data_IF_095742242367
#
_entry.id   IF_095742242367
#
_cell.length_a   1.000
_cell.length_b   1.000
_cell.length_c   1.000
_cell.angle_alpha   90.00
_cell.angle_beta   90.00
_cell.angle_gamma   90.00
#
_symmetry.space_group_name_H-M   'P 1'
#
loop_
_entity.id
_entity.type
_entity.pdbx_description
1 polymer ?
#
# COMPACT_ATOMS: atom_id res chain seq x y z
N UNK A 1 -20.16 -1.04 -0.26
CA UNK A 1 -19.66 -1.63 -1.49
C UNK A 1 -19.61 -0.29 -2.47
N UNK A 2 -19.05 0.20 -3.09
CA UNK A 2 -18.99 0.82 -4.06
C UNK A 2 -19.79 0.52 -5.40
N UNK A 3 -21.11 1.75 -6.07
CA UNK A 3 -21.76 0.84 -7.39
C UNK A 3 -20.43 0.88 -8.51
N UNK A 4 -19.53 1.91 -8.65
CA UNK A 4 -18.38 2.32 -9.49
C UNK A 4 -17.22 1.54 -9.35
N UNK A 5 -16.62 1.37 -7.99
CA UNK A 5 -15.22 1.48 -7.27
C UNK A 5 -15.39 0.19 -6.77
N UNK A 6 -14.97 -1.22 -7.75
CA UNK A 6 -14.94 -2.25 -7.07
C UNK A 6 -13.74 -3.42 -7.24
N UNK A 7 -13.81 -4.02 -7.40
CA UNK A 7 -12.41 -5.09 -7.18
C UNK A 7 -11.75 -4.89 -8.74
N UNK A 8 -12.13 -5.18 -9.41
CA UNK A 8 -11.70 -5.30 -11.45
C UNK A 8 -11.38 -3.97 -11.58
N UNK A 9 -11.80 -2.72 -11.09
CA UNK A 9 -11.64 -1.40 -11.52
C UNK A 9 -10.21 -1.38 -10.75
N UNK A 10 -10.13 -1.74 -9.60
CA UNK A 10 -9.03 -1.84 -8.46
C UNK A 10 -7.63 -1.97 -9.24
N UNK A 11 -7.96 -3.70 -9.65
CA UNK A 11 -7.36 -4.37 -10.55
C UNK A 11 -6.46 -3.92 -11.97
N UNK A 12 -7.28 -3.88 -12.75
CA UNK A 12 -7.27 -2.36 -13.66
C UNK A 12 -6.41 -1.68 -13.38
N UNK A 13 -6.46 -0.93 -12.29
CA UNK A 13 -6.09 0.41 -12.38
C UNK A 13 -4.55 -0.15 -12.03
N UNK A 14 -4.18 -1.14 -10.53
CA UNK A 14 -3.35 -1.62 -10.13
C UNK A 14 -2.46 -2.41 -11.40
N UNK A 15 -2.94 -2.62 -12.48
CA UNK A 15 -2.20 -3.25 -13.64
C UNK A 15 -1.67 -2.66 -14.64
N UNK A 16 -2.66 -0.97 -14.95
CA UNK A 16 -2.21 -0.61 -15.57
C UNK A 16 -0.68 0.49 -14.87
N UNK A 17 -0.77 0.27 -13.70
CA UNK A 17 0.59 1.41 -13.34
C UNK A 17 1.71 0.39 -12.94
N UNK A 18 1.13 -1.57 -12.64
CA UNK A 18 2.29 -2.46 -12.73
C UNK A 18 3.15 -2.20 -14.08
N UNK A 19 2.93 -1.89 -15.11
CA UNK A 19 3.76 -1.58 -16.16
C UNK A 19 4.67 -1.49 -16.39
N UNK A 20 4.28 -0.02 -15.97
CA UNK A 20 5.70 0.76 -15.26
C UNK A 20 6.82 0.06 -14.14
N UNK A 21 5.75 -0.55 -13.01
CA UNK A 21 6.83 -1.05 -12.11
C UNK A 21 7.23 -2.48 -12.97
N UNK A 22 7.20 -3.33 -13.75
CA UNK A 22 7.58 -4.23 -13.88
C UNK A 22 8.83 -3.41 -15.14
N UNK A 23 8.99 -2.46 -15.57
CA UNK A 23 9.89 -1.96 -16.95
C UNK A 23 10.48 -1.55 -15.89
N UNK A 24 10.47 -0.47 -14.70
CA UNK A 24 11.52 -0.47 -13.82
C UNK A 24 12.08 -1.75 -13.09
N UNK A 25 11.23 -2.80 -12.73
CA UNK A 25 12.23 -3.70 -12.40
C UNK A 25 13.42 -4.34 -13.30
N UNK A 26 13.17 -4.66 -14.64
CA UNK A 26 13.77 -5.09 -15.66
C UNK A 26 15.07 -4.21 -15.81
N UNK A 27 14.51 -2.86 -15.67
CA UNK A 27 15.90 -2.26 -15.98
C UNK A 27 17.03 -1.98 -14.59
N UNK A 28 16.48 -2.91 -13.50
CA UNK A 28 17.35 -3.01 -11.99
C UNK A 28 17.16 -1.08 -11.23
N UNK A 29 16.29 -0.19 -11.72
CA UNK A 29 16.10 0.40 -11.16
C UNK A 29 16.06 0.99 -10.10
N UNK A 30 14.94 -0.38 -8.72
CA UNK A 30 14.66 -0.25 -7.85
C UNK A 30 16.31 -1.03 -6.75
N UNK A 31 16.29 -0.84 -5.87
CA UNK A 31 17.16 -0.97 -4.83
C UNK A 31 16.81 -2.60 -4.64
N UNK A 32 15.33 -2.54 -4.75
CA UNK A 32 14.69 -4.33 -4.63
C UNK A 32 13.80 -4.50 -5.74
N UNK A 33 13.93 -5.71 -5.98
CA UNK A 33 12.94 -6.42 -7.49
C UNK A 33 11.69 -6.79 -7.28
N UNK A 34 11.14 -6.50 -5.71
CA UNK A 34 9.90 -6.89 -5.66
C UNK A 34 9.33 -5.18 -5.40
N UNK A 35 7.76 -5.85 -5.51
CA UNK A 35 6.99 -4.52 -4.89
C UNK A 35 5.55 -5.39 -4.51
N UNK A 36 4.78 -4.66 -3.09
CA UNK A 36 3.67 -5.17 -2.58
C UNK A 36 2.50 -4.38 -2.52
N UNK A 37 1.28 -4.70 -2.94
CA UNK A 37 0.72 -3.12 -3.23
C UNK A 37 -1.21 -3.55 -2.53
N UNK A 38 -1.35 -2.62 -1.66
CA UNK A 38 -2.76 -3.29 -1.21
C UNK A 38 -3.57 -2.18 -1.62
N UNK A 39 -5.03 -1.78 -1.47
CA UNK A 39 -5.62 -0.96 -1.82
C UNK A 39 -7.04 -1.18 -1.02
N UNK A 40 -7.13 -0.35 -0.71
CA UNK A 40 -8.64 -0.36 0.40
C UNK A 40 -10.12 0.84 -0.40
N UNK A 41 -11.17 -0.58 -0.24
CA UNK A 41 -12.26 0.19 -0.78
C UNK A 41 -12.99 1.41 0.33
N UNK A 42 -12.89 2.77 0.11
CA UNK A 42 -13.42 4.11 0.52
C UNK A 42 -14.37 3.74 1.40
N UNK A 43 -15.52 2.92 1.15
CA UNK A 43 -16.78 2.78 1.41
C UNK A 43 -16.86 1.64 2.97
N UNK A 44 -15.40 1.30 3.46
CA UNK A 44 -15.35 0.73 4.61
C UNK A 44 -14.50 1.63 5.33
N UNK A 45 -14.83 2.38 6.46
CA UNK A 45 -14.82 2.64 7.33
C UNK A 45 -14.22 2.24 8.09
N UNK A 46 -12.81 2.63 8.60
CA UNK A 46 -12.02 2.42 9.87
C UNK A 46 -13.21 2.05 11.29
N UNK A 47 -12.82 1.29 12.06
CA UNK A 47 -13.33 1.33 13.31
C UNK A 47 -14.97 0.50 13.06
N UNK A 48 -15.22 0.40 11.49
CA UNK A 48 -17.03 -0.17 11.56
C UNK A 48 -16.26 -1.43 10.44
N UNK A 49 -15.66 -1.83 9.89
CA UNK A 49 -15.05 -2.68 9.38
C UNK A 49 -13.35 -3.35 10.04
N UNK A 50 -13.51 -4.24 9.57
CA UNK A 50 -12.21 -5.26 9.82
C UNK A 50 -11.32 -4.33 8.62
N UNK A 51 -9.71 -4.88 8.88
CA UNK A 51 -9.10 -4.52 7.74
C UNK A 51 -9.13 -5.66 6.86
N UNK A 52 -9.04 -6.74 7.24
CA UNK A 52 -9.23 -7.52 5.45
C UNK A 52 -10.65 -7.14 5.19
N UNK A 53 -11.91 -6.97 5.76
CA UNK A 53 -13.19 -6.51 5.03
C UNK A 53 -12.63 -5.04 3.95
N UNK A 54 -12.03 -4.41 4.30
CA UNK A 54 -11.85 -3.08 3.56
C UNK A 54 -10.63 -3.51 2.31
N UNK A 55 -9.90 -4.36 2.48
CA UNK A 55 -9.19 -4.75 1.30
C UNK A 55 -10.37 -5.12 0.32
N UNK A 56 -9.66 -4.24 -1.07
CA UNK A 56 -10.44 -4.09 -2.56
C UNK A 56 -9.17 -4.90 -3.84
N UNK A 57 -8.24 -4.56 -3.34
CA UNK A 57 -7.43 -5.16 -3.76
C UNK A 57 -6.28 -5.73 -2.95
N UNK A 58 -5.37 -6.70 -3.25
CA UNK A 58 -3.80 -6.84 -2.29
C UNK A 58 -2.91 -7.47 -3.72
N UNK A 59 -1.95 -7.43 -3.78
CA UNK A 59 -0.86 -7.86 -4.71
C UNK A 59 0.53 -7.74 -5.16
N UNK A 60 1.67 -8.13 -5.68
CA UNK A 60 2.71 -8.44 -5.43
C UNK A 60 3.30 -7.96 -6.70
N UNK A 61 4.21 -7.84 -7.38
CA UNK A 61 4.85 -7.28 -8.75
C UNK A 61 6.77 -7.65 -8.05
N UNK A 62 7.20 -8.42 -9.42
CA UNK A 62 8.49 -8.71 -9.17
C UNK A 62 8.76 -10.20 -9.01
N UNK A 63 9.70 -10.54 -8.26
CA UNK A 63 10.53 -11.42 -6.87
C UNK A 63 9.46 -12.70 -6.33
N UNK A 64 9.35 -13.47 -6.46
CA UNK A 64 8.43 -14.02 -5.83
C UNK A 64 8.56 -14.03 -4.49
N UNK A 65 7.49 -13.92 -3.25
CA UNK A 65 7.77 -13.82 -1.79
C UNK A 65 8.65 -14.54 -1.36
N UNK A 66 9.13 -15.56 -1.62
CA UNK A 66 10.42 -16.57 -1.34
C UNK A 66 11.44 -15.61 -1.48
N UNK A 67 11.57 -15.15 -2.02
CA UNK A 67 13.23 -14.89 -2.25
C UNK A 67 13.07 -13.42 -1.20
N UNK A 68 12.06 -12.61 -0.81
CA UNK A 68 11.95 -11.49 -0.24
C UNK A 68 12.91 -11.31 1.30
N UNK A 69 13.60 -10.11 1.43
CA UNK A 69 14.14 -10.39 2.17
C UNK A 69 13.51 -9.62 3.37
N UNK A 70 12.55 -9.38 3.11
CA UNK A 70 11.50 -8.21 4.32
C UNK A 70 10.20 -8.83 4.35
N UNK A 71 8.97 -9.03 4.61
CA UNK A 71 7.70 -9.22 4.87
C UNK A 71 7.16 -8.16 4.14
N UNK A 72 7.17 -7.60 3.32
CA UNK A 72 6.77 -6.49 2.22
C UNK A 72 5.31 -6.56 1.98
N UNK A 73 4.38 -7.61 2.15
CA UNK A 73 2.76 -8.18 2.62
C UNK A 73 2.75 -7.36 3.60
N UNK A 74 3.32 -7.60 4.54
CA UNK A 74 3.01 -7.02 6.25
C UNK A 74 2.90 -5.48 5.82
N UNK A 75 4.58 -5.11 5.47
CA UNK A 75 4.43 -3.85 5.56
C UNK A 75 3.52 -3.12 4.46
N UNK A 76 3.19 -3.41 3.71
CA UNK A 76 1.93 -2.49 2.89
C UNK A 76 1.13 -2.45 3.59
N UNK A 77 0.38 -3.65 4.55
CA UNK A 77 -0.85 -3.49 4.86
C UNK A 77 -0.44 -2.84 6.24
N UNK A 78 0.63 -2.73 6.50
CA UNK A 78 0.92 -1.81 8.10
C UNK A 78 0.68 -0.15 7.93
N UNK A 79 1.39 -0.15 6.52
CA UNK A 79 1.09 1.40 5.45
C UNK A 79 -0.02 1.47 5.47
N UNK A 80 -0.66 1.09 4.91
CA UNK A 80 -2.55 0.91 4.22
C UNK A 80 -3.09 1.30 5.75
N UNK A 81 -3.00 0.32 6.71
CA UNK A 81 -3.54 0.86 7.81
C UNK A 81 -3.20 1.43 8.68
N UNK A 82 -2.23 2.64 8.63
CA UNK A 82 -2.23 3.75 9.35
C UNK A 82 -2.63 5.21 8.40
N UNK A 83 -2.43 4.76 7.57
CA UNK A 83 -3.24 5.92 6.04
C UNK A 83 -5.12 5.27 6.02
N UNK A 84 -5.72 4.50 6.43
CA UNK A 84 -6.83 4.10 6.55
C UNK A 84 -7.66 4.37 7.87
N UNK A 85 -6.79 4.69 8.98
CA UNK A 85 -7.10 4.57 10.74
C UNK A 85 -6.92 6.66 10.23
N UNK A 86 -5.88 7.19 10.10
CA UNK A 86 -5.83 8.48 10.51
C UNK A 86 -6.05 9.29 9.16
N UNK A 87 -6.57 8.74 7.61
CA UNK A 87 -6.78 9.79 6.56
C UNK A 87 -5.52 10.33 5.92
N UNK A 88 -4.43 10.14 6.39
CA UNK A 88 -3.04 10.99 6.14
C UNK A 88 -2.00 10.13 5.05
N UNK A 89 -1.21 10.57 4.54
CA UNK A 89 -0.38 9.55 4.26
C UNK A 89 1.28 9.28 5.26
N UNK A 90 1.07 8.25 5.02
CA UNK A 90 2.04 7.25 6.22
C UNK A 90 3.30 8.54 6.66
N UNK A 91 3.89 9.47 5.63
CA UNK A 91 5.10 10.18 5.50
C UNK A 91 4.32 11.32 6.46
N UNK A 92 3.78 11.86 6.40
CA UNK A 92 2.81 13.06 6.66
C UNK A 92 2.73 12.92 8.35
N UNK A 93 2.24 11.18 8.38
CA UNK A 93 2.00 11.10 9.97
C UNK A 93 3.72 11.01 10.89
N UNK A 94 4.34 10.51 10.02
CA UNK A 94 5.65 10.11 10.48
C UNK A 94 6.35 11.10 11.13
N UNK A 95 6.11 12.46 10.08
CA UNK A 95 6.85 13.77 10.38
C UNK A 95 6.54 14.88 11.14
N UNK A 96 4.70 14.75 11.47
CA UNK A 96 4.57 15.96 11.70
C UNK A 96 3.37 15.58 12.87
N UNK A 97 2.86 14.53 12.03
CA UNK A 97 1.89 13.76 13.67
C UNK A 97 2.07 12.66 14.32
N UNK A 98 3.55 12.53 14.76
CA UNK A 98 3.75 11.55 15.20
C UNK A 98 3.02 10.98 16.09
N UNK A 99 2.44 11.83 17.29
CA UNK A 99 1.66 11.15 18.18
C UNK A 99 0.14 10.23 17.59
N UNK A 100 -0.29 10.15 16.58
CA UNK A 100 -0.90 9.63 15.98
C UNK A 100 -0.93 8.43 16.09
N UNK A 101 0.67 7.72 16.04
CA UNK A 101 1.36 6.64 15.82
C UNK A 101 0.98 5.37 17.30
N UNK A 102 0.46 4.24 17.12
CA UNK A 102 0.13 3.12 18.56
C UNK A 102 1.80 2.60 18.55
N UNK A 103 1.50 1.68 19.70
CA UNK A 103 2.59 0.63 19.88
C UNK A 103 2.31 -0.44 18.70
N UNK A 104 3.71 -0.74 18.31
CA UNK A 104 3.63 -1.87 16.87
C UNK A 104 3.03 -1.38 15.91
N UNK A 105 3.09 -0.18 15.24
CA UNK A 105 2.69 0.32 13.57
C UNK A 105 4.25 0.65 12.92
N UNK A 106 4.26 0.73 11.89
CA UNK A 106 5.49 0.70 10.71
C UNK A 106 6.14 2.10 10.87
N UNK A 107 7.20 2.22 10.81
CA UNK A 107 7.63 3.76 10.88
C UNK A 107 7.83 4.37 9.70
N UNK A 108 7.58 3.22 8.54
CA UNK A 108 8.17 3.50 7.24
C UNK A 108 6.73 3.97 6.44
N UNK A 109 7.23 4.99 5.46
CA UNK A 109 6.22 6.06 4.17
C UNK A 109 6.17 5.11 3.36
N UNK A 110 4.92 5.30 2.42
CA UNK A 110 4.33 4.36 1.48
C UNK A 110 2.66 3.96 1.79
N UNK A 111 2.41 4.56 2.89
CA UNK A 111 0.79 4.47 2.61
C UNK A 111 0.56 5.49 2.50
N UNK A 112 -0.58 6.06 1.40
CA UNK A 112 -1.55 7.05 0.75
C UNK A 112 -2.71 7.34 1.00
N UNK A 113 -3.14 7.80 1.68
CA UNK A 113 -5.03 8.95 1.26
C UNK A 113 -4.80 9.70 0.41
N UNK A 114 -6.15 9.44 -0.28
CA UNK A 114 -6.51 10.76 -1.53
C UNK A 114 -7.59 10.11 -1.34
N UNK A 115 -8.76 11.23 -1.09
CA UNK A 115 -10.23 11.58 -1.18
C UNK A 115 -11.17 10.05 -0.25
N UNK A 116 -10.27 9.91 0.16
CA UNK A 116 -10.55 8.42 1.17
C UNK A 116 -10.20 7.23 0.24
N UNK A 117 -9.90 6.80 -0.32
CA UNK A 117 -9.04 5.88 -0.94
C UNK A 117 -7.26 5.72 -0.77
N UNK A 118 -7.43 4.62 0.12
CA UNK A 118 -5.98 4.44 0.87
C UNK A 118 -5.36 3.59 -0.10
N UNK A 119 -3.98 3.65 -0.47
CA UNK A 119 -2.94 2.44 -1.01
C UNK A 119 -2.16 2.51 0.07
N UNK A 120 -1.44 1.22 0.13
CA UNK A 120 -0.25 0.92 0.88
C UNK A 120 0.73 0.37 0.08
N UNK A 121 1.88 0.40 0.34
CA UNK A 121 3.14 0.12 -0.91
C UNK A 121 3.98 -0.05 0.09
N UNK A 122 4.97 -1.20 -0.43
CA UNK A 122 6.46 -1.47 0.30
C UNK A 122 7.39 -1.97 -0.93
N UNK A 123 8.15 -2.51 -1.00
CA UNK A 123 9.58 -2.88 -1.64
C UNK A 123 10.07 -2.11 -2.27
N UNK A 124 9.59 -0.96 -1.80
CA UNK A 124 11.00 0.09 -2.76
C UNK A 124 11.71 0.95 -1.91
N UNK A 125 13.20 1.14 -1.80
CA UNK A 125 13.83 2.53 -1.84
C UNK A 125 14.23 3.30 -3.38
N UNK A 126 13.33 4.17 -3.47
CA UNK A 126 13.66 4.93 -4.91
C UNK A 126 15.48 4.52 -4.91
N UNK A 127 16.65 4.69 -5.51
CA UNK A 127 17.94 4.77 -6.02
C UNK A 127 17.65 6.67 -6.61
N UNK A 128 18.29 7.39 -5.82
CA UNK A 128 18.35 8.80 -6.52
C UNK A 128 20.00 9.21 -6.09
#
# INVERSE_FOLDING_TARGET
MSAILDRDMAEKAVRITGMAFTGMLGENFLNRNALHVVVLDPTRCYGSNTFAQAILYEGSFGESRKKWERPFDEFARDKALISWRTGMDTHLVQQRFPHLYNEGDITFGGGVSRDGIVVGVSGRPMVF
#
